data_IF_688341250361
#
_entry.id   IF_688341250361
#
_cell.length_a   1.000
_cell.length_b   1.000
_cell.length_c   1.000
_cell.angle_alpha   90.00
_cell.angle_beta   90.00
_cell.angle_gamma   90.00
#
_symmetry.space_group_name_H-M   'P 1'
#
loop_
_entity.id
_entity.type
_entity.pdbx_description
1 polymer ?
#
# COMPACT_ATOMS: atom_id res chain seq x y z
N UNK A 1 -27.23 -14.89 -16.71
CA UNK A 1 -26.77 -15.25 -15.19
C UNK A 1 -25.69 -14.05 -15.77
N UNK A 2 -26.61 -12.93 -14.74
CA UNK A 2 -25.22 -11.99 -14.36
C UNK A 2 -24.37 -11.87 -13.29
N UNK A 3 -22.99 -11.82 -14.38
CA UNK A 3 -22.01 -12.11 -13.28
C UNK A 3 -22.21 -11.43 -12.17
N UNK A 4 -21.64 -11.52 -11.03
CA UNK A 4 -21.10 -10.80 -10.08
C UNK A 4 -19.89 -10.46 -10.07
N UNK A 5 -19.12 -9.18 -9.77
CA UNK A 5 -17.92 -8.86 -9.56
C UNK A 5 -17.83 -8.74 -8.36
N UNK A 6 -16.49 -9.14 -7.15
CA UNK A 6 -15.81 -8.60 -5.81
C UNK A 6 -15.54 -7.69 -6.12
N UNK A 7 -15.41 -6.33 -6.25
CA UNK A 7 -14.36 -4.87 -5.72
C UNK A 7 -14.08 -4.61 -4.58
N UNK A 8 -12.88 -4.61 -4.72
CA UNK A 8 -12.09 -4.02 -3.35
C UNK A 8 -11.26 -2.92 -3.67
N UNK A 9 -11.80 -2.09 -3.06
CA UNK A 9 -10.39 -1.12 -3.30
C UNK A 9 -9.93 -0.26 -1.54
N UNK A 10 -9.32 0.09 -1.66
CA UNK A 10 -8.66 1.17 -0.01
C UNK A 10 -8.50 2.43 0.00
N UNK A 11 -9.22 2.88 0.69
CA UNK A 11 -9.15 4.20 1.27
C UNK A 11 -8.55 4.77 2.60
N UNK A 12 -7.58 5.85 2.34
CA UNK A 12 -6.43 6.22 3.11
C UNK A 12 -6.92 7.30 4.84
N UNK A 13 -7.15 7.38 6.03
CA UNK A 13 -7.61 8.31 6.66
C UNK A 13 -6.58 8.59 7.61
N UNK A 14 -6.16 10.06 7.45
CA UNK A 14 -5.33 10.55 8.92
C UNK A 14 -5.98 10.41 10.00
N UNK A 15 -5.03 9.17 11.05
CA UNK A 15 -5.58 9.69 12.60
C UNK A 15 -5.32 10.56 13.22
N UNK A 16 -6.32 11.18 14.42
CA UNK A 16 -5.95 12.19 15.06
C UNK A 16 -5.84 11.72 16.33
N UNK A 17 -4.56 10.40 17.08
CA UNK A 17 -4.63 10.12 18.39
C UNK A 17 -3.87 11.96 19.46
N UNK A 18 -4.89 11.59 20.13
CA UNK A 18 -4.46 12.26 21.20
C UNK A 18 -3.09 11.92 22.10
N UNK A 19 -2.83 12.39 22.83
CA UNK A 19 -1.08 12.47 23.38
C UNK A 19 -0.86 10.90 23.69
N UNK A 20 -2.05 10.76 24.92
CA UNK A 20 -1.85 9.35 25.51
C UNK A 20 -2.27 7.92 24.62
N UNK A 21 -3.18 8.10 24.04
CA UNK A 21 -3.29 7.46 22.32
C UNK A 21 -2.70 7.24 21.56
N UNK A 22 -1.64 8.23 21.04
CA UNK A 22 -0.02 8.03 20.68
C UNK A 22 0.85 7.85 20.91
N UNK A 23 1.22 7.58 22.45
CA UNK A 23 2.32 6.71 23.40
C UNK A 23 1.41 5.31 23.41
N UNK A 24 0.32 5.13 23.54
CA UNK A 24 -0.04 3.90 23.13
C UNK A 24 0.55 2.70 21.92
N UNK A 25 -0.16 3.38 20.73
CA UNK A 25 0.66 3.24 19.46
C UNK A 25 1.99 3.02 19.69
N UNK A 26 2.99 3.88 19.80
CA UNK A 26 4.61 3.84 20.23
C UNK A 26 4.72 3.05 20.77
N UNK A 27 4.26 2.44 21.90
CA UNK A 27 4.50 1.12 22.70
C UNK A 27 3.84 -0.40 21.75
N UNK A 28 2.76 -0.36 20.90
CA UNK A 28 2.47 -1.32 20.23
C UNK A 28 3.45 -1.52 19.06
N UNK A 29 4.01 -0.59 18.53
CA UNK A 29 4.64 -0.64 16.48
C UNK A 29 5.77 -1.44 17.20
N UNK A 30 6.51 -1.32 18.41
CA UNK A 30 7.86 -2.03 18.74
C UNK A 30 7.43 -3.21 19.09
N UNK A 31 6.37 -3.87 19.65
CA UNK A 31 5.80 -5.38 20.41
C UNK A 31 4.99 -6.03 18.77
N UNK A 32 4.91 -5.39 17.92
CA UNK A 32 4.06 -5.87 16.83
C UNK A 32 5.21 -5.78 15.83
N UNK A 33 5.89 -5.04 15.38
CA UNK A 33 7.52 -5.72 15.04
C UNK A 33 8.47 -7.11 15.43
N UNK A 34 8.58 -6.93 16.99
CA UNK A 34 8.90 -8.24 17.22
C UNK A 34 8.28 -9.27 17.11
N UNK A 35 6.78 -9.58 17.17
CA UNK A 35 6.20 -10.55 16.94
C UNK A 35 5.86 -11.01 15.37
N UNK A 36 6.17 -10.08 14.94
CA UNK A 36 6.41 -10.37 13.49
C UNK A 36 7.87 -10.50 13.24
N UNK A 37 9.29 -10.38 13.91
CA UNK A 37 10.39 -10.71 13.45
C UNK A 37 10.46 -12.42 14.09
N UNK A 38 9.61 -12.70 14.97
CA UNK A 38 10.15 -14.06 15.27
C UNK A 38 9.34 -15.04 14.89
N UNK A 39 7.97 -13.93 14.40
CA UNK A 39 7.55 -15.68 13.30
C UNK A 39 8.43 -15.73 11.80
N UNK A 40 8.72 -14.93 12.06
CA UNK A 40 9.65 -14.55 10.32
C UNK A 40 10.72 -15.75 10.60
N UNK A 41 11.41 -15.63 11.69
CA UNK A 41 12.42 -16.24 12.20
C UNK A 41 12.29 -18.05 11.75
N UNK A 42 10.90 -18.38 12.62
CA UNK A 42 10.34 -19.69 12.61
C UNK A 42 10.52 -20.03 11.48
N UNK A 43 9.30 -19.37 10.92
CA UNK A 43 8.81 -19.52 9.04
C UNK A 43 10.31 -19.90 8.55
N UNK A 44 10.98 -19.45 8.68
CA UNK A 44 12.50 -19.49 7.75
C UNK A 44 13.62 -20.91 8.59
N UNK A 45 13.55 -20.87 9.40
CA UNK A 45 14.42 -21.78 10.26
C UNK A 45 13.71 -23.22 9.88
N UNK A 46 12.37 -23.60 10.38
CA UNK A 46 11.43 -24.88 9.82
C UNK A 46 11.14 -25.14 8.74
N UNK A 47 11.15 -23.63 7.71
CA UNK A 47 10.75 -23.79 6.23
C UNK A 47 9.17 -23.97 5.75
N UNK A 48 8.56 -23.30 7.01
CA UNK A 48 7.18 -23.02 7.09
C UNK A 48 6.34 -22.19 6.33
N UNK A 49 5.55 -22.39 5.33
CA UNK A 49 5.12 -21.64 4.63
C UNK A 49 3.39 -21.60 4.54
N UNK A 50 3.00 -21.99 5.63
CA UNK A 50 1.53 -22.61 6.02
C UNK A 50 1.11 -21.46 7.62
N UNK A 51 0.04 -20.63 7.34
CA UNK A 51 -0.03 -20.61 8.41
C UNK A 51 -0.92 -21.06 9.49
N UNK A 52 -1.22 -22.36 9.21
CA UNK A 52 -1.89 -22.81 10.93
C UNK A 52 -0.64 -23.64 11.18
N UNK A 53 0.31 -24.35 10.58
CA UNK A 53 1.51 -25.05 10.95
C UNK A 53 2.39 -23.77 11.12
N UNK A 54 2.59 -22.62 10.96
CA UNK A 54 3.71 -21.59 11.36
C UNK A 54 2.61 -21.18 12.97
N UNK A 55 1.26 -20.78 12.86
CA UNK A 55 0.68 -20.42 14.52
C UNK A 55 0.67 -22.18 15.35
N UNK A 56 0.80 -22.99 15.13
CA UNK A 56 0.94 -24.17 15.93
C UNK A 56 2.27 -24.95 16.82
N UNK A 57 3.27 -23.97 15.62
CA UNK A 57 4.97 -23.63 16.52
C UNK A 57 5.00 -22.85 17.39
N UNK A 58 4.10 -21.67 17.34
CA UNK A 58 5.07 -20.45 17.89
C UNK A 58 4.10 -19.85 18.71
N UNK A 59 2.34 -19.89 18.81
CA UNK A 59 1.62 -19.09 19.24
C UNK A 59 1.84 -19.27 20.68
N UNK A 60 1.76 -20.65 21.45
CA UNK A 60 1.93 -20.31 22.88
C UNK A 60 3.24 -20.00 23.26
N UNK A 61 4.45 -19.56 22.66
CA UNK A 61 5.52 -18.88 23.13
C UNK A 61 4.87 -17.72 23.14
N UNK A 62 4.59 -17.32 21.69
CA UNK A 62 4.23 -15.58 21.91
C UNK A 62 2.85 -15.20 22.73
N UNK A 63 2.06 -16.01 23.00
CA UNK A 63 1.29 -15.70 23.79
C UNK A 63 1.69 -15.29 25.38
N UNK A 64 2.71 -16.41 25.95
CA UNK A 64 3.11 -16.38 27.22
C UNK A 64 3.94 -14.74 27.16
N UNK A 65 4.64 -14.64 25.84
CA UNK A 65 5.20 -13.53 26.28
C UNK A 65 4.44 -11.69 25.40
N UNK A 66 3.46 -12.13 25.22
CA UNK A 66 2.82 -10.66 25.08
C UNK A 66 1.24 -11.00 25.75
N UNK A 67 1.30 -11.54 26.55
CA UNK A 67 0.19 -11.94 27.38
C UNK A 67 -1.26 -10.99 27.35
N UNK A 68 -0.66 -9.65 27.98
CA UNK A 68 -1.15 -8.21 27.62
C UNK A 68 -1.60 -7.54 26.20
N UNK A 69 -0.97 -8.44 25.24
CA UNK A 69 -1.84 -7.87 24.34
C UNK A 69 -2.59 -8.94 23.35
N UNK A 70 -4.01 -8.29 22.89
CA UNK A 70 -4.71 -8.68 22.03
C UNK A 70 -3.78 -9.85 21.07
N UNK A 71 -4.55 -11.01 21.39
CA UNK A 71 -3.99 -12.56 20.97
C UNK A 71 -4.28 -12.45 19.15
N UNK A 72 -4.97 -11.74 18.76
CA UNK A 72 -5.00 -11.74 17.36
C UNK A 72 -4.18 -10.49 16.57
N UNK A 73 -3.46 -9.87 17.18
CA UNK A 73 -2.14 -9.21 16.92
C UNK A 73 -1.00 -10.27 16.43
N UNK A 74 -1.22 -11.75 17.19
CA UNK A 74 -0.20 -12.62 16.92
C UNK A 74 -0.11 -13.36 15.68
N UNK A 75 -1.63 -13.30 15.30
CA UNK A 75 -2.37 -14.10 14.15
C UNK A 75 -1.85 -12.96 12.58
N UNK A 76 -2.12 -12.26 13.32
CA UNK A 76 -1.75 -10.71 11.89
C UNK A 76 -0.44 -10.65 11.48
N UNK A 77 0.66 -11.12 13.06
CA UNK A 77 1.82 -10.89 12.18
C UNK A 77 2.53 -11.93 12.16
N UNK A 78 2.03 -13.41 11.97
CA UNK A 78 2.22 -14.19 11.46
C UNK A 78 1.55 -14.57 9.93
N UNK A 79 0.68 -13.69 9.57
CA UNK A 79 -0.01 -13.71 8.22
C UNK A 79 1.37 -13.26 7.33
N UNK A 80 1.76 -11.55 8.27
CA UNK A 80 2.38 -10.85 7.71
C UNK A 80 4.07 -11.06 7.56
N UNK A 81 4.28 -11.89 8.34
CA UNK A 81 5.76 -12.78 8.13
C UNK A 81 5.96 -13.47 7.12
N UNK A 82 4.84 -14.39 6.84
CA UNK A 82 4.71 -15.69 5.79
C UNK A 82 4.17 -14.71 4.55
N UNK A 83 3.83 -13.44 4.57
CA UNK A 83 3.78 -12.70 3.17
C UNK A 83 5.15 -12.29 2.96
N UNK A 84 6.02 -11.65 3.49
CA UNK A 84 7.83 -11.46 3.55
C UNK A 84 8.49 -12.86 3.09
N UNK A 85 8.26 -13.68 4.06
CA UNK A 85 8.90 -15.54 3.48
C UNK A 85 8.56 -15.55 2.32
N UNK A 86 7.31 -15.72 1.71
CA UNK A 86 7.11 -16.34 0.40
C UNK A 86 7.79 -15.00 -0.24
N UNK A 87 7.02 -13.88 -0.49
CA UNK A 87 7.88 -12.93 -1.40
C UNK A 87 9.38 -13.34 -1.43
N UNK A 88 10.13 -13.58 -0.26
CA UNK A 88 11.91 -13.84 -0.80
C UNK A 88 11.85 -14.97 -0.78
N UNK A 89 11.32 -15.59 -0.88
CA UNK A 89 11.50 -17.08 -1.37
C UNK A 89 10.90 -17.19 -3.38
N UNK A 90 10.05 -16.07 -3.71
CA UNK A 90 9.66 -16.48 -5.30
C UNK A 90 11.01 -15.67 -6.07
N UNK A 91 11.89 -14.25 -5.18
CA UNK A 91 13.11 -14.01 -5.79
C UNK A 91 14.37 -14.53 -5.39
N UNK A 92 14.10 -15.32 -4.76
CA UNK A 92 15.73 -16.29 -4.61
C UNK A 92 15.69 -17.05 -5.24
N UNK A 93 14.35 -17.64 -6.33
CA UNK A 93 14.55 -18.52 -7.13
C UNK A 93 15.16 -17.60 -8.85
N UNK A 94 14.76 -16.41 -8.54
CA UNK A 94 15.09 -15.36 -9.95
C UNK A 94 16.53 -14.97 -9.80
N UNK A 95 16.89 -14.46 -8.50
CA UNK A 95 18.62 -13.74 -8.12
C UNK A 95 18.81 -13.90 -6.57
N UNK A 96 20.29 -13.99 -6.68
CA UNK A 96 20.75 -14.08 -5.12
C UNK A 96 20.08 -13.12 -4.31
N UNK A 97 19.14 -13.25 -3.82
CA UNK A 97 18.51 -12.36 -2.50
C UNK A 97 18.61 -12.56 -1.40
N UNK A 98 19.67 -11.47 -0.17
CA UNK A 98 19.88 -11.53 1.49
C UNK A 98 18.76 -11.90 1.94
N UNK A 99 18.87 -12.65 3.04
CA UNK A 99 17.73 -13.32 4.05
C UNK A 99 17.34 -11.77 4.39
N UNK A 100 15.52 -12.20 4.70
CA UNK A 100 15.04 -11.12 4.83
C UNK A 100 14.93 -10.77 6.37
N UNK A 101 15.19 -9.93 6.50
CA UNK A 101 15.10 -8.63 8.06
C UNK A 101 14.52 -8.04 8.02
N UNK A 102 13.35 -7.98 8.85
CA UNK A 102 12.45 -7.04 9.53
C UNK A 102 13.07 -6.05 10.13
N UNK A 103 13.52 -4.89 9.29
CA UNK A 103 14.37 -2.99 10.43
C UNK A 103 12.55 -2.02 10.23
N UNK A 104 12.45 -1.91 11.13
CA UNK A 104 11.78 -0.55 11.59
C UNK A 104 10.22 -0.32 10.89
N UNK A 105 9.23 -1.89 10.92
CA UNK A 105 8.07 -2.10 10.58
C UNK A 105 7.33 -0.83 11.00
N UNK A 106 6.63 -0.26 10.06
CA UNK A 106 5.57 0.79 10.48
C UNK A 106 4.16 0.70 10.14
N UNK A 107 4.04 -0.75 9.96
CA UNK A 107 2.65 -1.27 9.69
C UNK A 107 2.31 -2.00 10.52
N UNK A 108 1.05 -1.69 11.40
CA UNK A 108 0.47 -3.21 11.70
C UNK A 108 -0.83 -3.39 11.11
N UNK A 109 -0.86 -4.94 10.35
CA UNK A 109 -2.41 -5.31 9.98
C UNK A 109 -3.39 -5.80 10.95
N UNK A 110 -4.47 -4.99 10.56
CA UNK A 110 -5.68 -5.37 11.69
C UNK A 110 -6.57 -6.27 11.00
N UNK A 111 -7.17 -7.36 11.58
CA UNK A 111 -8.11 -8.03 11.62
C UNK A 111 -9.74 -7.23 11.64
N UNK A 112 -10.66 -7.62 10.47
CA UNK A 112 -11.68 -7.24 10.48
C UNK A 112 -12.57 -7.72 12.26
N UNK A 113 -12.53 -8.22 12.59
CA UNK A 113 -12.69 -9.03 13.63
C UNK A 113 -12.88 -8.81 15.05
N UNK A 114 -11.90 -8.05 15.26
CA UNK A 114 -10.89 -8.48 16.61
C UNK A 114 -9.93 -7.55 17.32
N UNK A 115 -9.80 -6.78 16.25
CA UNK A 115 -8.62 -5.73 16.32
C UNK A 115 -8.84 -4.57 16.19
N UNK A 116 -10.25 -4.13 15.40
CA UNK A 116 -10.93 -2.96 14.95
C UNK A 116 -12.51 -2.98 14.80
N UNK A 117 -13.06 -2.14 15.14
CA UNK A 117 -14.45 -1.62 14.67
C UNK A 117 -14.08 -0.18 14.02
N UNK A 118 -14.55 -0.34 12.70
CA UNK A 118 -14.60 1.02 12.14
C UNK A 118 -15.98 1.43 11.98
N UNK A 119 -15.81 2.82 12.67
CA UNK A 119 -17.17 3.74 12.41
C UNK A 119 -16.77 5.46 11.59
N UNK A 120 -17.67 5.70 10.81
CA UNK A 120 -17.33 6.76 10.23
C UNK A 120 -16.24 7.91 11.31
N UNK A 121 -15.30 8.13 10.69
CA UNK A 121 -14.69 9.27 11.76
C UNK A 121 -13.98 8.95 12.96
N UNK A 122 -14.07 7.59 13.47
CA UNK A 122 -13.47 6.71 14.38
C UNK A 122 -12.98 5.56 14.26
N UNK A 123 -11.55 4.82 15.13
CA UNK A 123 -11.60 4.09 14.74
C UNK A 123 -11.39 3.59 15.93
N UNK A 124 -12.35 2.33 16.21
CA UNK A 124 -11.85 1.69 17.68
C UNK A 124 -10.99 0.58 17.55
N UNK A 125 -9.87 0.33 18.51
CA UNK A 125 -8.81 -0.30 18.49
C UNK A 125 -8.55 -0.89 19.80
N UNK A 126 -8.18 -2.16 19.39
CA UNK A 126 -7.83 -3.11 20.60
C UNK A 126 -6.43 -3.03 20.75
N UNK A 127 -6.33 -2.54 22.28
CA UNK A 127 -4.73 -2.23 22.38
C UNK A 127 -4.59 -3.18 23.89
N UNK A 128 -3.24 -3.04 24.19
CA UNK A 128 -2.91 -3.90 25.77
C UNK A 128 -3.38 -2.79 26.98
N UNK A 129 -3.17 -2.13 26.40
CA UNK A 129 -4.90 -0.86 27.43
C UNK A 129 -5.83 -0.68 27.88
N UNK A 130 -6.67 -1.92 26.58
CA UNK A 130 -8.34 -2.55 26.23
C UNK A 130 -8.31 -1.43 24.92
N UNK A 131 -9.59 -0.97 24.65
CA UNK A 131 -9.83 -0.60 23.13
C UNK A 131 -9.60 1.00 23.79
N UNK A 132 -9.72 1.21 22.60
CA UNK A 132 -8.93 3.12 22.25
C UNK A 132 -10.00 3.45 20.97
N UNK A 133 -10.67 4.39 20.81
CA UNK A 133 -11.29 5.34 20.03
C UNK A 133 -10.43 6.51 19.47
N UNK A 134 -9.80 6.31 18.44
CA UNK A 134 -9.22 7.27 17.70
C UNK A 134 -9.77 7.97 16.28
N UNK A 135 -10.23 9.48 16.38
CA UNK A 135 -11.22 9.92 15.78
C UNK A 135 -10.23 10.05 14.16
N UNK A 136 -10.58 10.28 13.42
CA UNK A 136 -9.92 10.78 11.80
C UNK A 136 -11.30 11.44 10.84
N UNK A 137 -10.71 12.18 10.14
CA UNK A 137 -11.01 13.28 9.40
C UNK A 137 -11.55 12.23 7.97
N UNK A 138 -13.08 12.39 7.76
CA UNK A 138 -13.59 11.99 6.53
C UNK A 138 -13.58 13.05 5.23
N UNK A 139 -12.94 12.30 4.10
CA UNK A 139 -12.72 13.00 2.90
C UNK A 139 -13.69 12.94 1.83
N UNK A 140 -13.99 13.88 1.05
CA UNK A 140 -15.16 13.38 0.18
C UNK A 140 -15.00 12.28 -0.79
N UNK A 141 -13.55 11.87 -0.92
CA UNK A 141 -13.46 10.98 -2.37
C UNK A 141 -13.68 9.68 -0.71
N UNK A 142 -13.70 9.49 0.27
CA UNK A 142 -14.35 8.44 1.45
C UNK A 142 -15.85 8.25 1.13
N UNK A 143 -16.68 9.08 0.93
CA UNK A 143 -17.74 9.26 0.83
C UNK A 143 -18.31 8.32 -0.24
N UNK A 144 -18.00 7.96 -0.75
CA UNK A 144 -18.28 6.54 -1.87
C UNK A 144 -18.24 5.20 -1.65
N UNK A 145 -17.44 5.00 0.02
CA UNK A 145 -17.54 3.69 0.52
C UNK A 145 -18.72 3.47 1.58
N UNK A 146 -19.67 4.45 2.21
CA UNK A 146 -20.37 4.29 2.63
C UNK A 146 -21.34 2.82 2.95
N UNK A 147 -21.84 2.53 2.01
CA UNK A 147 -22.13 1.47 1.83
C UNK A 147 -21.24 -0.11 1.26
N UNK A 148 -20.46 0.38 1.34
CA UNK A 148 -19.39 -1.35 1.33
C UNK A 148 -18.56 -1.80 2.62
N UNK A 149 -19.01 -2.78 2.64
CA UNK A 149 -18.78 -3.56 3.62
C UNK A 149 -16.84 -3.69 3.90
N UNK A 150 -16.71 -3.11 5.07
CA UNK A 150 -14.87 -3.23 5.43
C UNK A 150 -15.09 -4.60 5.74
N UNK A 151 -13.43 -4.53 5.27
CA UNK A 151 -12.23 -6.02 5.37
C UNK A 151 -11.45 -5.35 6.15
N UNK A 152 -10.29 -6.39 6.13
CA UNK A 152 -8.63 -6.53 6.77
C UNK A 152 -8.46 -4.89 6.65
N UNK A 153 -8.02 -4.50 7.78
CA UNK A 153 -7.14 -2.94 7.66
C UNK A 153 -5.72 -3.05 8.11
N UNK A 154 -4.97 -1.30 8.23
CA UNK A 154 -4.07 -1.45 8.58
C UNK A 154 -3.39 -0.07 8.97
N UNK A 155 -2.79 0.09 9.88
CA UNK A 155 -2.14 1.28 10.42
C UNK A 155 -0.92 1.56 9.82
N UNK A 156 -0.58 2.25 9.54
CA UNK A 156 0.60 2.55 9.03
C UNK A 156 0.85 4.36 9.43
N UNK A 157 2.41 4.14 10.35
CA UNK A 157 3.29 5.18 10.87
C UNK A 157 4.30 5.88 9.69
N UNK A 158 4.14 7.14 9.08
CA UNK A 158 4.75 7.58 8.18
C UNK A 158 5.08 9.03 9.09
N UNK A 159 6.22 9.30 8.80
CA UNK A 159 6.90 10.70 9.12
C UNK A 159 5.94 11.13 10.29
N UNK A 160 5.94 10.27 11.24
CA UNK A 160 5.50 10.70 12.77
C UNK A 160 4.27 10.54 13.05
N UNK A 161 3.51 10.67 11.65
CA UNK A 161 1.94 10.49 11.82
C UNK A 161 1.34 9.40 11.33
N UNK A 162 0.41 9.07 12.09
CA UNK A 162 -0.45 7.81 11.72
C UNK A 162 -1.69 8.09 10.86
N UNK A 163 -1.87 6.84 10.31
CA UNK A 163 -3.29 6.96 9.21
C UNK A 163 -3.54 5.46 8.72
N UNK A 164 -4.64 5.28 9.26
CA UNK A 164 -5.84 4.09 8.57
C UNK A 164 -5.75 3.83 7.46
N UNK A 165 -5.38 2.61 6.58
CA UNK A 165 -5.64 2.37 5.32
C UNK A 165 -6.98 0.96 5.71
N UNK A 166 -8.07 1.22 5.47
CA UNK A 166 -8.58 0.47 5.03
C UNK A 166 -9.56 -0.22 3.62
N UNK A 167 -9.33 -1.09 3.73
CA UNK A 167 -10.30 -1.93 3.00
C UNK A 167 -11.28 -2.55 2.59
N UNK A 168 -12.36 -1.37 1.73
CA UNK A 168 -13.73 -1.40 1.09
C UNK A 168 -13.89 -2.49 0.35
N UNK A 169 -15.30 -3.44 0.29
CA UNK A 169 -15.45 -4.80 -0.57
C UNK A 169 -16.73 -4.37 -0.49
N UNK A 170 -17.33 -4.33 -2.04
CA UNK A 170 -18.48 -4.36 -2.68
C UNK A 170 -19.18 -5.38 -3.45
N UNK A 171 -20.07 -6.22 -3.73
CA UNK A 171 -20.80 -6.97 -4.80
C UNK A 171 -20.95 -6.00 -5.78
N UNK A 172 -20.86 -6.05 -7.08
CA UNK A 172 -20.88 -5.23 -8.45
C UNK A 172 -22.00 -6.04 -9.49
N UNK A 173 -22.49 -5.72 -10.29
CA UNK A 173 -22.78 -6.52 -11.08
C UNK A 173 -21.97 -6.34 -12.31
N UNK A 174 -21.19 -7.16 -13.00
CA UNK A 174 -20.40 -6.91 -14.13
C UNK A 174 -21.50 -6.63 -15.31
N UNK A 175 -21.22 -5.27 -15.65
CA UNK A 175 -22.24 -4.09 -16.77
C UNK A 175 -21.81 -5.53 -18.29
N UNK A 176 -22.70 -5.27 -18.89
CA UNK A 176 -22.96 -5.74 -20.24
C UNK A 176 -21.71 -4.47 -20.84
N UNK A 177 -20.61 -5.72 -21.53
CA UNK A 177 -19.31 -5.15 -22.52
C UNK A 177 -20.17 -4.80 -23.87
N UNK A 178 -19.65 -3.23 -23.81
CA UNK A 178 -20.67 -2.81 -25.27
C UNK A 178 -19.08 -2.88 -26.07
N UNK A 179 -17.80 -3.28 -25.78
CA UNK A 179 -16.90 -3.26 -26.96
C UNK A 179 -15.33 -3.36 -25.78
N UNK A 180 -14.18 -3.70 -26.67
CA UNK A 180 -12.86 -3.78 -25.91
C UNK A 180 -11.74 -2.34 -25.79
N UNK A 181 -11.38 -1.96 -25.01
CA UNK A 181 -10.63 -0.86 -25.05
C UNK A 181 -9.09 -1.63 -24.90
N UNK A 182 -8.37 -1.60 -26.03
CA UNK A 182 -6.28 -1.66 -25.89
C UNK A 182 -5.99 -0.67 -25.55
N UNK A 183 -4.94 -0.52 -24.97
CA UNK A 183 -3.92 0.51 -24.87
C UNK A 183 -2.93 0.27 -24.26
N UNK A 184 -1.73 0.82 -25.35
CA UNK A 184 -0.16 0.28 -25.48
C UNK A 184 0.52 1.68 -24.97
N UNK A 185 1.06 1.76 -23.94
CA UNK A 185 1.84 3.11 -23.39
C UNK A 185 3.40 2.92 -24.08
N UNK A 186 3.66 4.07 -24.82
CA UNK A 186 4.67 3.57 -25.15
C UNK A 186 5.95 4.95 -24.17
N UNK A 187 7.25 5.17 -24.77
CA UNK A 187 7.72 6.45 -24.22
C UNK A 187 7.22 7.53 -24.68
N UNK A 188 6.58 7.50 -26.17
CA UNK A 188 6.56 9.11 -26.85
C UNK A 188 4.97 9.09 -27.13
N UNK A 189 4.22 7.92 -26.98
CA UNK A 189 2.99 8.01 -27.32
C UNK A 189 2.04 6.89 -26.45
N UNK A 190 0.75 7.12 -26.64
CA UNK A 190 -0.20 6.16 -25.35
C UNK A 190 -0.88 5.68 -27.21
N UNK A 191 -1.12 4.86 -27.59
CA UNK A 191 -1.92 3.92 -29.01
C UNK A 191 -3.49 3.12 -28.19
N UNK A 192 -4.18 3.49 -28.68
CA UNK A 192 -5.59 3.04 -28.71
C UNK A 192 -6.16 2.56 -29.64
N UNK A 193 -6.56 1.12 -29.26
CA UNK A 193 -7.45 0.41 -30.35
C UNK A 193 -9.02 0.77 -29.12
N UNK A 194 -9.85 0.95 -29.89
CA UNK A 194 -11.70 0.71 -29.41
C UNK A 194 -12.11 0.16 -30.31
N UNK A 195 -12.39 -1.45 -30.41
CA UNK A 195 -13.06 -2.35 -30.64
C UNK A 195 -14.16 -2.66 -30.38
N UNK A 196 -15.62 -2.78 -31.28
CA UNK A 196 -16.95 -2.68 -31.19
C UNK A 196 -17.70 -3.94 -31.77
N UNK A 197 -18.62 -4.32 -31.56
CA UNK A 197 -19.21 -5.34 -32.79
C UNK A 197 -19.42 -5.05 -34.13
N UNK A 198 -19.28 -3.90 -34.37
CA UNK A 198 -19.83 -2.81 -35.88
C UNK A 198 -18.48 -2.24 -35.75
N UNK A 199 -17.31 -2.18 -34.99
CA UNK A 199 -16.73 -0.65 -35.52
C UNK A 199 -15.17 -1.07 -34.77
N UNK A 200 -14.03 -0.73 -35.73
CA UNK A 200 -12.57 -0.54 -34.76
C UNK A 200 -11.96 0.74 -35.13
N UNK A 201 -11.65 1.63 -33.70
CA UNK A 201 -11.19 2.94 -33.81
C UNK A 201 -9.66 2.93 -33.80
N UNK A 202 -8.44 3.07 -34.35
CA UNK A 202 -7.26 3.24 -33.79
C UNK A 202 -6.91 4.84 -33.03
N UNK A 203 -6.33 5.14 -32.15
CA UNK A 203 -6.00 6.37 -31.83
C UNK A 203 -4.44 6.23 -31.34
N UNK A 204 -3.89 7.38 -31.56
CA UNK A 204 -2.54 7.72 -31.25
C UNK A 204 -2.36 9.06 -30.50
N UNK A 205 -2.34 9.41 -28.62
CA UNK A 205 -2.14 10.31 -28.73
C UNK A 205 -0.23 10.74 -27.79
N UNK A 206 0.15 11.91 -28.56
CA UNK A 206 1.67 12.38 -28.70
C UNK A 206 1.68 12.41 -26.95
N UNK A 207 2.80 12.05 -26.73
CA UNK A 207 3.05 12.14 -25.27
C UNK A 207 4.66 12.92 -25.22
N UNK A 208 5.52 12.54 -26.57
CA UNK A 208 6.78 12.91 -26.95
C UNK A 208 7.19 14.06 -25.76
N UNK A 209 6.58 15.13 -25.30
CA UNK A 209 6.76 16.25 -24.77
C UNK A 209 7.32 15.58 -23.39
N UNK A 210 6.42 14.43 -22.74
CA UNK A 210 6.78 13.87 -21.47
C UNK A 210 8.68 12.84 -21.68
N UNK A 211 8.47 12.68 -22.62
CA UNK A 211 10.25 12.01 -23.05
C UNK A 211 10.99 12.80 -23.28
N UNK A 212 10.65 13.73 -23.64
CA UNK A 212 11.84 15.03 -23.49
C UNK A 212 12.28 16.18 -22.16
N UNK A 213 11.07 15.35 -21.31
CA UNK A 213 10.69 16.63 -19.99
C UNK A 213 11.71 15.08 -19.24
N UNK A 214 11.58 13.70 -19.32
CA UNK A 214 12.65 13.04 -18.65
C UNK A 214 13.88 12.46 -18.76
N UNK A 215 14.17 13.18 -20.04
CA UNK A 215 15.41 13.21 -20.40
C UNK A 215 16.23 14.25 -19.66
N UNK A 216 15.75 15.41 -20.21
CA UNK A 216 16.71 16.10 -19.14
C UNK A 216 16.32 16.29 -17.88
N UNK A 217 15.45 15.71 -17.67
CA UNK A 217 15.88 15.60 -15.77
C UNK A 217 16.59 14.39 -15.20
N UNK A 218 16.54 13.71 -16.76
CA UNK A 218 17.64 12.21 -16.47
C UNK A 218 19.11 12.69 -16.57
N UNK A 219 19.08 13.78 -17.34
CA UNK A 219 20.96 14.39 -17.85
C UNK A 219 21.40 15.38 -16.54
N UNK A 220 20.35 16.11 -15.90
CA UNK A 220 20.37 16.82 -14.85
C UNK A 220 20.23 15.97 -13.40
N UNK A 221 19.85 14.79 -13.40
CA UNK A 221 20.23 13.99 -11.91
C UNK A 221 21.81 13.24 -12.09
N UNK A 222 22.03 13.07 -13.45
CA UNK A 222 23.21 12.33 -13.57
C UNK A 222 24.33 13.34 -13.41
N UNK A 223 24.00 14.80 -14.01
CA UNK A 223 25.25 16.11 -13.80
C UNK A 223 25.34 15.98 -11.91
N UNK A 224 24.32 16.09 -11.14
CA UNK A 224 24.21 16.50 -9.80
C UNK A 224 25.23 15.09 -9.27
N UNK A 225 24.89 13.74 -9.85
CA UNK A 225 25.45 12.48 -8.89
C UNK A 225 26.83 12.49 -9.34
N UNK A 226 27.27 13.51 -10.37
CA UNK A 226 28.57 13.01 -10.61
C UNK A 226 29.80 14.48 -10.08
N UNK A 227 28.98 15.19 -9.96
CA UNK A 227 29.23 16.72 -9.68
C UNK A 227 29.33 17.12 -7.89
N UNK A 228 28.57 16.23 -7.23
CA UNK A 228 28.21 16.53 -6.09
C UNK A 228 28.08 15.73 -5.07
N UNK A 229 28.56 15.69 -3.43
CA UNK A 229 28.56 14.22 -2.26
C UNK A 229 27.76 14.57 -1.53
N UNK A 230 27.60 14.20 -1.26
CA UNK A 230 26.86 13.93 0.89
C UNK A 230 25.55 14.72 1.08
N UNK A 231 25.44 15.45 1.79
CA UNK A 231 23.74 16.23 1.82
C UNK A 231 23.25 17.48 1.11
N UNK A 232 24.49 17.91 0.34
CA UNK A 232 24.01 18.83 -1.46
C UNK A 232 23.49 17.90 -2.41
N UNK A 233 24.22 16.81 -2.34
CA UNK A 233 23.67 15.93 -3.33
C UNK A 233 22.13 15.43 -2.88
N UNK A 234 22.23 14.59 -1.87
CA UNK A 234 20.66 14.37 -1.47
C UNK A 234 19.51 15.55 -1.66
N UNK A 235 19.91 17.32 -0.68
CA UNK A 235 19.43 18.20 -0.95
C UNK A 235 18.99 18.67 -2.42
N UNK A 236 19.59 18.51 -3.18
CA UNK A 236 19.54 18.73 -4.71
C UNK A 236 18.81 17.92 -5.29
N UNK A 237 19.21 16.09 -5.41
CA UNK A 237 18.31 15.19 -6.22
C UNK A 237 16.82 15.59 -5.15
N UNK A 238 16.60 15.57 -4.24
CA UNK A 238 15.08 15.56 -3.60
C UNK A 238 14.55 16.80 -4.34
N UNK A 239 15.11 18.08 -4.40
CA UNK A 239 14.44 19.11 -5.40
C UNK A 239 14.07 18.79 -6.36
N UNK A 240 14.72 18.29 -7.04
CA UNK A 240 14.08 17.96 -8.98
C UNK A 240 13.18 16.42 -8.83
N UNK A 241 13.22 15.97 -7.94
CA UNK A 241 12.71 14.26 -7.79
C UNK A 241 11.01 14.58 -7.72
N UNK A 242 10.25 15.58 -7.33
CA UNK A 242 9.05 15.94 -7.26
C UNK A 242 8.63 16.80 -8.59
N UNK A 243 9.82 17.31 -8.94
CA UNK A 243 9.21 18.31 -10.52
C UNK A 243 8.68 17.21 -11.29
N UNK A 244 9.89 16.60 -11.32
CA UNK A 244 10.01 15.98 -12.93
C UNK A 244 8.21 15.30 -12.99
N UNK A 245 7.91 14.32 -11.96
CA UNK A 245 6.59 13.53 -11.49
C UNK A 245 5.37 14.67 -11.94
N UNK A 246 5.23 15.84 -11.35
CA UNK A 246 4.38 16.62 -11.53
C UNK A 246 4.12 17.14 -13.14
N UNK A 247 5.42 17.26 -13.97
CA UNK A 247 5.41 17.69 -15.20
C UNK A 247 5.07 17.02 -16.19
N UNK A 248 5.19 15.61 -15.99
CA UNK A 248 5.05 14.56 -16.82
C UNK A 248 3.61 14.25 -16.59
N UNK A 249 2.99 14.56 -15.47
CA UNK A 249 1.25 14.02 -15.50
C UNK A 249 0.42 15.05 -15.73
N UNK A 250 1.52 16.74 -15.73
CA UNK A 250 0.40 17.74 -16.20
C UNK A 250 0.33 17.54 -17.99
N UNK A 251 1.29 17.33 -18.18
CA UNK A 251 1.38 16.83 -19.64
C UNK A 251 0.40 15.51 -19.96
N UNK A 252 0.36 14.54 -19.71
CA UNK A 252 -0.60 13.22 -19.85
C UNK A 252 -1.35 13.91 -19.95
N UNK A 253 -1.93 14.21 -18.64
CA UNK A 253 -3.33 14.74 -18.44
C UNK A 253 -4.04 15.57 -19.49
N UNK A 254 -3.39 16.45 -19.80
CA UNK A 254 -3.52 17.68 -20.58
C UNK A 254 -3.96 16.90 -22.09
N UNK A 255 -2.72 16.25 -22.24
CA UNK A 255 -3.13 15.96 -23.47
C UNK A 255 -4.41 14.39 -23.69
N UNK A 256 -4.77 13.84 -22.64
CA UNK A 256 -6.05 13.05 -21.98
C UNK A 256 -7.35 14.11 -22.21
N UNK A 257 -7.16 15.21 -21.97
CA UNK A 257 -8.63 15.97 -21.72
C UNK A 257 -8.32 17.07 -22.73
N UNK A 258 -7.70 16.46 -24.11
CA UNK A 258 -7.42 17.39 -25.14
C UNK A 258 -7.14 18.38 -25.39
N UNK A 259 -6.64 19.37 -24.13
CA UNK A 259 -5.97 20.68 -23.91
C UNK A 259 -4.96 20.53 -24.62
N UNK A 260 -4.43 20.75 -25.99
CA UNK A 260 -3.07 20.99 -26.52
C UNK A 260 -2.36 22.31 -25.79
N UNK A 261 -1.19 22.13 -24.95
CA UNK A 261 -0.73 23.22 -24.28
C UNK A 261 -0.45 24.44 -25.44
N UNK A 262 -1.17 25.75 -24.99
CA UNK A 262 -0.54 26.86 -25.64
C UNK A 262 0.72 27.17 -25.19
#
# INVERSE_FOLDING_TARGET
VSNSLLLNEACRFKLEPSREQRQILEELFPVYEEMVRECLRRAMDLNITSRRRLHESIYRELRGKYGDYPSHYIYTAITQALAVFKSCRRLSRRKNVKTPAIKNLNVILLDDTHLFWFSWGILNLATHKGHIAIPFEVHEHSKKFVDWSVKGSRIIRLNGEYYLHVTFRRMVEEGRCEGILGIDVNEGSIDLAVIKPSEVKFMKLDISEAKHIRDRYFKKRRSIQSRTRGKVKARLLAKYSGREKRRVNSIIQNTLEGKRGG
#
